data_IF_108105695815
#
_entry.id   IF_108105695815
#
_cell.length_a   1.000
_cell.length_b   1.000
_cell.length_c   1.000
_cell.angle_alpha   90.00
_cell.angle_beta   90.00
_cell.angle_gamma   90.00
#
_symmetry.space_group_name_H-M   'P 1'
#
loop_
_entity.id
_entity.type
_entity.pdbx_description
1 polymer ?
#
# COMPACT_ATOMS: atom_id res chain seq x y z
N UNK A 1 5.85 -7.02 4.63
CA UNK A 1 4.90 -7.08 5.52
C UNK A 1 3.80 -6.67 5.07
N UNK A 2 2.39 -7.42 6.00
CA UNK A 2 1.20 -7.51 6.04
C UNK A 2 0.47 -6.54 6.43
N UNK A 3 -0.37 -5.19 5.81
CA UNK A 3 -0.74 -4.34 6.76
C UNK A 3 -2.79 -4.55 5.96
N UNK A 4 -3.36 -5.20 7.35
CA UNK A 4 -4.81 -4.68 7.09
C UNK A 4 -5.68 -3.28 7.74
N UNK A 5 -5.77 -2.84 7.37
CA UNK A 5 -6.77 -1.64 7.73
C UNK A 5 -8.03 -1.79 7.95
N UNK A 6 -8.61 -1.80 9.68
CA UNK A 6 -9.69 -1.87 9.84
C UNK A 6 -10.39 -1.62 10.82
N UNK A 7 -11.25 -0.79 11.06
CA UNK A 7 -12.35 0.02 12.20
C UNK A 7 -12.58 -1.12 13.33
N UNK A 8 -12.11 -2.64 13.10
CA UNK A 8 -12.65 -3.73 13.59
C UNK A 8 -11.69 -3.41 14.89
N UNK A 9 -12.61 -3.90 16.39
CA UNK A 9 -11.80 -4.46 17.57
C UNK A 9 -11.17 -5.65 18.31
N UNK A 10 -11.93 -6.43 17.41
CA UNK A 10 -11.99 -8.30 17.31
C UNK A 10 -11.84 -8.53 16.52
N UNK A 11 -11.11 -10.20 16.46
CA UNK A 11 -11.25 -11.19 15.04
C UNK A 11 -9.74 -10.83 14.41
N UNK A 12 -8.69 -10.51 15.60
CA UNK A 12 -7.02 -10.14 14.58
C UNK A 12 -6.53 -11.14 15.09
N UNK A 13 -5.88 -11.57 13.82
CA UNK A 13 -5.36 -12.79 13.34
C UNK A 13 -3.49 -12.50 13.75
N UNK A 14 -3.09 -13.37 14.75
CA UNK A 14 -1.47 -13.64 14.64
C UNK A 14 -0.59 -13.11 13.41
N UNK A 15 0.68 -12.58 13.81
CA UNK A 15 1.12 -12.28 12.16
C UNK A 15 0.42 -11.23 10.89
N UNK A 16 -0.60 -10.80 11.56
CA UNK A 16 -0.53 -9.51 10.71
C UNK A 16 -0.61 -8.16 11.41
N UNK A 17 -0.01 -7.29 10.47
CA UNK A 17 -0.49 -6.10 11.30
C UNK A 17 -2.04 -5.22 10.75
N UNK A 18 -2.26 -5.29 11.89
CA UNK A 18 -3.72 -4.23 12.05
C UNK A 18 -3.78 -3.24 12.65
N UNK A 19 -4.10 -1.59 11.52
CA UNK A 19 -4.25 -0.52 12.14
C UNK A 19 -5.66 0.14 11.06
N UNK A 20 -5.87 1.22 12.24
CA UNK A 20 -7.12 1.87 11.97
C UNK A 20 -7.06 2.77 10.94
N UNK A 21 -7.14 2.90 10.07
CA UNK A 21 -7.42 3.78 8.94
C UNK A 21 -8.07 5.50 9.04
N UNK A 22 -8.41 5.59 10.18
CA UNK A 22 -8.75 7.06 10.59
C UNK A 22 -7.37 7.40 10.91
N UNK A 23 -6.57 7.07 11.92
CA UNK A 23 -5.47 7.06 11.91
C UNK A 23 -3.95 7.01 10.91
N UNK A 24 -4.49 7.17 9.61
CA UNK A 24 -3.37 6.86 8.89
C UNK A 24 -2.58 8.61 8.30
N UNK A 25 -1.63 8.38 8.60
CA UNK A 25 -0.96 9.74 8.19
C UNK A 25 0.19 9.55 6.96
N UNK A 26 0.96 7.97 6.93
CA UNK A 26 1.66 7.98 5.94
C UNK A 26 1.95 6.82 5.44
N UNK A 27 2.45 5.92 4.19
CA UNK A 27 2.41 5.01 4.17
C UNK A 27 3.84 4.57 4.61
N UNK A 28 3.73 2.67 5.11
CA UNK A 28 4.70 2.47 6.38
C UNK A 28 5.74 1.97 5.14
N UNK A 29 6.73 1.74 5.61
CA UNK A 29 8.09 1.04 4.46
C UNK A 29 8.09 0.28 4.71
N UNK A 30 8.51 -1.09 3.68
CA UNK A 30 8.76 -2.52 3.57
C UNK A 30 7.34 -3.35 3.18
N UNK A 31 6.29 -2.71 3.26
CA UNK A 31 4.86 -3.29 3.26
C UNK A 31 4.73 -3.38 1.63
N UNK A 32 4.14 -4.56 1.93
CA UNK A 32 4.29 -5.44 0.43
C UNK A 32 3.02 -6.01 0.20
N UNK A 33 1.86 -5.82 0.94
CA UNK A 33 0.35 -5.65 0.38
C UNK A 33 -0.14 -4.79 1.32
N UNK A 34 -1.30 -4.39 1.10
CA UNK A 34 -2.39 -3.65 2.02
C UNK A 34 -3.79 -4.25 1.94
N UNK A 35 -4.35 -4.29 2.52
CA UNK A 35 -6.13 -4.50 2.67
C UNK A 35 -6.71 -3.69 3.19
N UNK A 36 -7.80 -3.34 3.16
CA UNK A 36 -8.91 -2.59 3.90
C UNK A 36 -9.74 -3.64 3.96
N UNK A 37 -10.28 -3.57 5.18
CA UNK A 37 -11.67 -4.54 5.44
C UNK A 37 -13.21 -3.25 5.36
N UNK A 38 -13.05 -2.21 5.80
CA UNK A 38 -13.99 -1.47 6.34
C UNK A 38 -13.97 0.58 5.59
N UNK A 39 -15.05 0.59 5.02
CA UNK A 39 -15.00 1.84 4.33
C UNK A 39 -14.22 1.94 3.52
N UNK A 40 -14.42 3.31 2.55
CA UNK A 40 -13.49 3.84 1.50
C UNK A 40 -12.22 4.79 1.80
N UNK A 41 -11.18 4.40 2.11
CA UNK A 41 -10.29 5.05 1.93
C UNK A 41 -9.30 5.92 0.95
N UNK A 42 -9.64 6.46 -0.07
CA UNK A 42 -8.48 6.71 -1.16
C UNK A 42 -7.50 7.58 -0.66
N UNK A 43 -7.33 8.13 0.05
CA UNK A 43 -5.76 8.81 0.88
C UNK A 43 -4.97 7.20 1.06
N UNK A 44 -5.33 6.23 1.97
CA UNK A 44 -4.48 5.17 2.03
C UNK A 44 -4.40 4.75 0.38
N UNK A 45 -5.40 3.96 -0.21
CA UNK A 45 -5.03 3.49 -1.63
C UNK A 45 -4.08 4.69 -1.94
N UNK A 46 -4.05 5.89 -2.46
CA UNK A 46 -3.07 6.52 -3.48
C UNK A 46 -2.18 6.47 -2.74
N UNK A 47 -2.13 6.39 -1.44
CA UNK A 47 -0.06 7.09 -0.72
C UNK A 47 0.23 5.51 -1.48
N UNK A 48 -0.36 4.42 -1.19
CA UNK A 48 0.34 2.83 -1.14
C UNK A 48 0.82 2.54 -2.91
N UNK A 49 -0.65 2.78 -3.67
CA UNK A 49 -0.35 3.21 -5.12
C UNK A 49 0.75 3.84 -5.46
N UNK A 50 1.41 4.92 -5.05
CA UNK A 50 2.43 5.74 -5.41
C UNK A 50 3.21 5.48 -4.93
N UNK A 51 3.58 4.50 -4.00
CA UNK A 51 4.48 4.09 -3.50
C UNK A 51 4.56 2.41 -4.10
N UNK A 52 3.72 2.25 -5.24
CA UNK A 52 3.54 0.91 -6.29
C UNK A 52 3.54 -0.20 -5.38
N UNK A 53 2.52 -0.33 -4.34
CA UNK A 53 2.17 -1.28 -3.22
C UNK A 53 0.84 -1.60 -3.69
N UNK A 54 0.90 -2.83 -3.77
CA UNK A 54 -1.04 -3.07 -4.54
C UNK A 54 -1.76 -3.05 -3.02
N UNK A 55 -2.87 -2.46 -3.10
CA UNK A 55 -3.78 -1.89 -2.33
C UNK A 55 -5.35 -2.88 -2.48
N UNK A 56 -5.50 -3.77 -1.58
CA UNK A 56 -6.86 -4.49 -2.04
C UNK A 56 -8.08 -4.30 -0.98
N UNK A 57 -9.30 -3.71 -1.69
CA UNK A 57 -10.02 -3.28 -0.75
C UNK A 57 -11.32 -4.12 -1.12
N UNK A 58 -12.29 -3.83 0.10
CA UNK A 58 -13.64 -5.18 -0.61
C UNK A 58 -14.74 -4.33 -1.61
N UNK A 59 -14.87 -3.56 -1.55
CA UNK A 59 -15.34 -2.32 -2.20
C UNK A 59 -13.82 -2.40 -3.84
N UNK A 60 -14.78 -2.92 -5.18
CA UNK A 60 -13.89 -3.17 -5.98
C UNK A 60 -13.95 -1.80 -6.82
N UNK A 61 -12.62 -0.81 -6.95
CA UNK A 61 -11.85 0.07 -7.28
C UNK A 61 -10.55 -0.89 -8.03
N UNK A 62 -10.98 -0.91 -9.60
CA UNK A 62 -10.01 -1.17 -10.97
C UNK A 62 -8.64 -0.63 -10.05
N UNK A 63 -7.44 -1.68 -9.51
CA UNK A 63 -6.53 -2.10 -9.55
C UNK A 63 -5.82 -1.89 -10.68
N UNK A 64 -5.13 -0.86 -11.48
CA UNK A 64 -4.01 -0.32 -12.76
C UNK A 64 -3.15 -1.50 -11.89
N UNK A 65 -2.99 -2.45 -12.45
CA UNK A 65 -1.61 -3.22 -12.33
C UNK A 65 -0.75 -2.25 -13.30
N UNK A 66 0.14 -1.91 -12.71
CA UNK A 66 1.24 -1.37 -13.44
C UNK A 66 2.76 -1.71 -12.26
N UNK A 67 3.16 -3.15 -12.92
CA UNK A 67 4.26 -3.73 -12.72
C UNK A 67 5.56 -2.92 -13.10
N UNK A 68 6.46 -2.02 -13.00
CA UNK A 68 7.57 -2.04 -13.11
C UNK A 68 8.64 -0.67 -12.42
N UNK A 69 9.21 -1.02 -11.63
CA UNK A 69 10.86 -0.03 -11.23
C UNK A 69 11.18 -0.73 -12.86
N UNK A 70 12.00 0.18 -13.40
CA UNK A 70 13.69 0.56 -13.31
C UNK A 70 14.03 1.69 -12.31
N UNK A 71 14.86 0.93 -11.77
CA UNK A 71 16.28 1.46 -10.89
C UNK A 71 16.65 2.90 -11.89
N UNK A 72 17.16 4.00 -10.62
CA UNK A 72 17.51 4.87 -11.51
C UNK A 72 19.18 4.18 -12.34
N UNK A 73 19.26 4.64 -13.20
CA UNK A 73 20.42 4.18 -13.88
C UNK A 73 21.18 5.58 -13.90
N UNK A 74 21.65 6.12 -12.97
CA UNK A 74 22.89 6.87 -12.99
C UNK A 74 24.26 6.94 -13.20
N UNK A 75 24.13 6.65 -15.04
CA UNK A 75 25.53 6.48 -15.76
C UNK A 75 25.08 7.04 -17.26
N UNK A 76 25.21 8.61 -17.51
CA UNK A 76 25.82 8.81 -18.76
C UNK A 76 26.76 10.08 -18.37
N UNK A 77 27.86 9.61 -18.25
CA UNK A 77 29.15 9.81 -18.13
C UNK A 77 29.67 9.08 -19.69
N UNK A 78 29.30 9.94 -20.45
CA UNK A 78 30.96 10.32 -21.86
C UNK A 78 30.84 10.98 -22.63
N UNK A 79 31.44 11.98 -22.55
CA UNK A 79 32.88 12.70 -23.44
C UNK A 79 32.40 12.70 -24.44
N UNK A 80 32.68 13.21 -25.82
CA UNK A 80 32.90 12.52 -27.02
C UNK A 80 32.65 13.51 -27.65
#
# INVERSE_FOLDING_TARGET
>A
MHIVYTARATGFKPGISYRNPQFFHSPEHGVTSVEIEDGEWPEIVKAYEAAGIEVTSDKPKKAKRKKAEPKPDLSEESEG
#
